data_IF_292394140080
#
_entry.id   IF_292394140080
#
_cell.length_a   1.000
_cell.length_b   1.000
_cell.length_c   1.000
_cell.angle_alpha   90.00
_cell.angle_beta   90.00
_cell.angle_gamma   90.00
#
_symmetry.space_group_name_H-M   'P 1'
#
loop_
_entity.id
_entity.type
_entity.pdbx_description
1 polymer ?
#
# COMPACT_ATOMS: atom_id res chain seq x y z
N UNK A 1 -13.88 4.63 3.20
CA UNK A 1 -12.58 5.29 2.33
C UNK A 1 -13.36 6.33 1.63
N UNK A 2 -15.21 6.20 1.16
CA UNK A 2 -15.38 7.53 0.96
C UNK A 2 -15.63 8.80 1.39
N UNK A 3 -14.75 8.74 2.45
CA UNK A 3 -14.59 9.86 3.40
C UNK A 3 -13.84 10.94 3.08
N UNK A 4 -12.18 10.11 2.49
CA UNK A 4 -11.16 11.27 2.55
C UNK A 4 -11.58 12.12 0.86
N UNK A 5 -11.89 12.16 -0.05
CA UNK A 5 -12.52 12.81 -1.00
C UNK A 5 -13.35 13.52 -0.68
N UNK A 6 -14.11 13.71 -0.42
CA UNK A 6 -15.64 14.74 -0.11
C UNK A 6 -14.83 15.13 0.84
N UNK A 7 -13.35 15.75 2.03
CA UNK A 7 -13.33 17.06 2.26
C UNK A 7 -12.40 17.82 2.10
N UNK A 8 -11.21 17.48 0.95
CA UNK A 8 -10.50 18.41 0.33
C UNK A 8 -11.35 19.04 -0.65
N UNK A 9 -12.35 19.31 -1.05
CA UNK A 9 -13.34 20.51 -1.98
C UNK A 9 -13.47 21.45 -0.48
N UNK A 10 -13.23 21.47 0.80
CA UNK A 10 -14.44 22.32 1.46
C UNK A 10 -13.06 23.06 2.49
N UNK A 11 -11.71 22.94 1.68
CA UNK A 11 -10.72 23.88 3.20
C UNK A 11 -10.62 25.53 1.76
N UNK A 12 -11.09 26.14 1.99
CA UNK A 12 -10.68 27.27 1.23
C UNK A 12 -8.85 28.15 1.64
N UNK A 13 -7.99 27.07 2.80
CA UNK A 13 -6.84 27.86 2.46
C UNK A 13 -5.56 26.78 2.70
N UNK A 14 -6.14 25.69 1.83
CA UNK A 14 -4.92 24.80 1.53
C UNK A 14 -4.48 25.12 -0.05
N UNK A 15 -5.04 25.96 -1.05
CA UNK A 15 -4.69 25.97 -1.82
C UNK A 15 -3.18 26.89 -2.85
N UNK A 16 -2.51 27.40 -1.66
CA UNK A 16 -1.57 28.06 -2.09
C UNK A 16 -0.21 27.25 -1.68
N UNK A 17 -0.61 25.61 -0.99
CA UNK A 17 0.81 24.90 -1.36
C UNK A 17 0.72 23.96 -2.38
N UNK A 18 -0.48 23.44 -3.22
CA UNK A 18 -0.55 22.74 -3.79
C UNK A 18 0.01 22.95 -5.46
N UNK A 19 1.07 22.39 -6.01
CA UNK A 19 1.66 22.36 -7.27
C UNK A 19 0.03 22.82 -7.98
N UNK A 20 0.12 23.71 -9.40
CA UNK A 20 -0.81 24.00 -9.91
C UNK A 20 -1.43 22.59 -10.77
N UNK A 21 -0.62 21.42 -11.56
CA UNK A 21 -0.76 20.79 -11.51
C UNK A 21 -1.26 19.49 -10.70
N UNK A 22 -1.24 19.20 -9.69
CA UNK A 22 -2.17 18.88 -8.92
C UNK A 22 -3.55 19.37 -8.63
N UNK A 23 -3.84 20.83 -9.00
CA UNK A 23 -4.96 21.55 -8.56
C UNK A 23 -5.49 21.26 -10.30
N UNK A 24 -5.05 21.30 -10.89
CA UNK A 24 -5.37 20.96 -12.93
C UNK A 24 -6.02 19.92 -13.28
N UNK A 25 -5.23 18.54 -12.76
CA UNK A 25 -5.58 17.12 -12.13
C UNK A 25 -7.03 16.78 -11.38
N UNK A 26 -7.22 17.39 -9.70
CA UNK A 26 -8.13 17.66 -9.16
C UNK A 26 -9.62 18.31 -10.59
N UNK A 27 -9.37 19.50 -10.78
CA UNK A 27 -9.93 19.76 -11.62
C UNK A 27 -10.69 18.88 -12.89
N UNK A 28 -9.84 18.69 -13.46
CA UNK A 28 -10.32 17.54 -14.72
C UNK A 28 -10.88 16.22 -14.14
N UNK A 29 -10.37 15.70 -13.10
CA UNK A 29 -11.12 14.98 -12.48
C UNK A 29 -12.52 15.06 -11.89
N UNK A 30 -12.66 16.28 -11.72
CA UNK A 30 -14.06 16.56 -11.27
C UNK A 30 -14.90 17.03 -12.00
N UNK A 31 -14.66 17.47 -13.81
CA UNK A 31 -15.59 17.89 -14.84
C UNK A 31 -15.68 16.44 -15.67
N UNK A 32 -14.67 15.45 -15.61
CA UNK A 32 -14.75 13.86 -16.20
C UNK A 32 -15.54 12.84 -15.16
N UNK A 33 -16.36 13.40 -14.27
CA UNK A 33 -16.98 12.39 -12.74
C UNK A 33 -18.03 11.86 -13.19
N UNK A 34 -18.18 10.98 -14.57
CA UNK A 34 -18.88 9.84 -14.63
C UNK A 34 -18.49 8.86 -14.45
N UNK A 35 -18.52 8.14 -12.91
CA UNK A 35 -18.21 6.68 -12.66
C UNK A 35 -16.38 6.62 -13.28
N UNK A 36 -16.10 7.34 -12.53
CA UNK A 36 -14.29 6.69 -12.41
C UNK A 36 -13.87 6.55 -11.22
N UNK A 37 -13.35 5.14 -11.24
CA UNK A 37 -13.20 3.79 -10.05
C UNK A 37 -11.68 4.73 -9.83
N UNK A 38 -11.25 5.16 -8.52
CA UNK A 38 -9.34 5.15 -8.09
C UNK A 38 -9.77 4.28 -6.70
N UNK A 39 -8.26 3.67 -7.24
CA UNK A 39 -8.01 2.64 -5.79
C UNK A 39 -6.11 3.17 -5.13
N UNK A 40 -6.57 3.35 -4.08
CA UNK A 40 -5.73 3.82 -3.17
C UNK A 40 -5.06 2.88 -2.29
N UNK A 41 -3.71 2.80 -2.16
CA UNK A 41 -2.91 2.06 -1.61
C UNK A 41 -2.06 2.68 -0.25
N UNK A 42 -2.81 1.99 0.80
CA UNK A 42 -1.98 2.75 1.96
C UNK A 42 -0.83 2.55 2.39
N UNK A 43 0.48 3.47 2.89
CA UNK A 43 1.59 3.05 3.84
C UNK A 43 1.30 2.68 4.66
N UNK A 44 2.91 2.19 5.53
CA UNK A 44 3.14 1.97 6.89
C UNK A 44 2.35 2.40 7.63
N UNK A 45 1.64 2.01 8.86
CA UNK A 45 0.50 2.00 9.94
C UNK A 45 -0.74 1.50 9.75
N UNK A 46 -0.83 0.81 8.37
CA UNK A 46 -2.19 0.39 7.98
C UNK A 46 -1.91 -1.20 8.63
N UNK A 47 -0.79 -1.76 8.92
CA UNK A 47 -0.80 -3.27 9.61
C UNK A 47 -1.54 -3.73 10.58
N UNK A 48 -2.10 -4.67 10.43
CA UNK A 48 -2.29 -5.31 11.80
C UNK A 48 -2.33 -6.83 12.15
N UNK A 49 -2.34 -7.46 13.10
CA UNK A 49 -2.49 -8.56 13.25
C UNK A 49 -3.77 -9.64 12.53
N UNK A 50 -3.37 -11.14 11.82
CA UNK A 50 -4.15 -11.30 11.43
C UNK A 50 -4.65 -11.16 9.84
N UNK A 51 -3.38 -10.12 9.44
CA UNK A 51 -3.81 -9.39 7.75
C UNK A 51 -3.53 -9.95 6.79
N UNK A 52 -4.90 -10.55 6.36
CA UNK A 52 -4.81 -11.39 4.79
C UNK A 52 -4.98 -12.73 4.82
N UNK A 53 -5.38 -13.16 6.51
CA UNK A 53 -5.35 -14.64 6.75
C UNK A 53 -6.80 -14.76 6.03
N UNK A 54 -7.93 -14.29 5.77
CA UNK A 54 -9.03 -14.67 5.45
C UNK A 54 -9.25 -14.67 3.53
N UNK A 55 -8.15 -14.04 3.61
CA UNK A 55 -7.64 -13.78 1.73
C UNK A 55 -7.35 -15.45 1.89
N UNK A 56 -5.66 -15.54 2.58
CA UNK A 56 -5.10 -16.94 2.26
C UNK A 56 -6.11 -18.22 2.58
N UNK A 57 -7.25 -18.14 3.62
CA UNK A 57 -8.04 -19.34 3.87
C UNK A 57 -9.27 -19.72 2.47
N UNK A 58 -9.17 -18.26 2.12
CA UNK A 58 -10.60 -18.68 1.35
C UNK A 58 -10.41 -18.11 -0.89
N UNK A 59 -8.94 -18.01 -0.61
CA UNK A 59 -8.55 -17.56 -2.04
C UNK A 59 -7.68 -18.80 -2.40
N UNK A 60 -7.73 -19.74 -3.08
CA UNK A 60 -6.80 -20.22 -4.07
C UNK A 60 -5.47 -19.61 -5.11
N UNK A 61 -5.48 -18.57 -5.39
CA UNK A 61 -4.59 -17.41 -5.67
C UNK A 61 -3.80 -16.66 -4.87
N UNK A 62 -5.22 -16.09 -3.36
CA UNK A 62 -4.36 -15.67 -2.59
C UNK A 62 -2.87 -16.36 -1.46
N UNK A 63 -3.71 -17.38 -1.74
CA UNK A 63 -2.53 -18.50 -1.25
C UNK A 63 -1.17 -18.87 -1.80
N UNK A 64 -1.55 -18.72 -3.24
CA UNK A 64 -0.52 -19.34 -3.86
C UNK A 64 0.69 -17.82 -4.14
N UNK A 65 0.09 -16.89 -3.84
CA UNK A 65 0.65 -15.73 -3.95
C UNK A 65 1.31 -15.34 -2.56
N UNK A 66 0.94 -15.96 -1.37
CA UNK A 66 1.37 -15.54 -0.08
C UNK A 66 2.87 -16.63 0.18
N UNK A 67 2.39 -17.80 -0.49
CA UNK A 67 3.60 -18.52 -0.13
C UNK A 67 5.12 -18.12 -1.52
N UNK A 68 4.44 -17.73 -2.21
CA UNK A 68 5.45 -17.30 -3.37
C UNK A 68 6.18 -15.85 -2.72
N UNK A 69 5.46 -15.53 -2.07
CA UNK A 69 6.01 -14.07 -1.09
C UNK A 69 7.14 -14.94 0.14
N UNK A 70 6.60 -15.81 0.79
CA UNK A 70 7.69 -16.56 1.60
C UNK A 70 8.87 -17.03 1.16
N UNK A 71 8.96 -17.58 -0.31
CA UNK A 71 10.27 -18.21 -1.27
C UNK A 71 11.09 -16.97 -1.67
N UNK A 72 10.33 -15.58 -1.91
CA UNK A 72 10.82 -14.34 -2.66
C UNK A 72 11.80 -14.06 -1.42
N UNK A 73 11.19 -13.82 0.20
CA UNK A 73 11.49 -12.99 1.13
C UNK A 73 12.88 -14.19 1.74
N UNK A 74 12.50 -15.29 1.76
CA UNK A 74 13.35 -16.74 2.15
C UNK A 74 12.97 -16.59 3.83
N UNK A 75 11.82 -16.16 4.07
CA UNK A 75 10.86 -16.31 5.52
C UNK A 75 9.53 -16.46 5.34
N UNK A 76 8.88 -17.02 6.13
CA UNK A 76 7.48 -17.01 6.51
C UNK A 76 7.20 -15.89 7.08
N UNK A 77 6.58 -14.85 6.04
CA UNK A 77 6.08 -13.17 6.55
C UNK A 77 4.77 -13.85 6.83
N UNK A 78 3.88 -14.52 6.34
CA UNK A 78 2.41 -15.45 6.50
C UNK A 78 2.40 -15.66 8.11
N UNK A 79 3.72 -16.22 8.59
CA UNK A 79 3.02 -16.56 9.96
C UNK A 79 3.55 -15.44 10.84
N UNK A 80 4.11 -14.37 10.70
CA UNK A 80 3.91 -12.89 11.21
C UNK A 80 2.47 -12.29 10.88
N UNK A 81 2.40 -11.84 9.74
CA UNK A 81 1.05 -11.55 9.36
C UNK A 81 -0.47 -11.97 9.61
N UNK A 82 -0.33 -13.52 10.10
CA UNK A 82 -1.50 -14.17 10.39
C UNK A 82 -1.24 -14.18 11.98
N UNK A 83 -0.71 -14.43 12.62
CA UNK A 83 -0.28 -14.51 14.16
C UNK A 83 1.03 -14.46 15.08
N UNK A 84 1.61 -13.34 14.20
CA UNK A 84 2.74 -12.67 15.23
C UNK A 84 2.29 -11.54 15.99
N UNK A 85 2.96 -10.81 16.62
CA UNK A 85 2.65 -9.66 18.10
C UNK A 85 2.74 -8.42 16.67
N UNK A 86 1.97 -7.14 17.23
CA UNK A 86 2.06 -6.12 17.11
C UNK A 86 3.30 -5.46 16.97
N UNK A 87 4.01 -5.94 17.62
CA UNK A 87 6.00 -5.74 17.67
C UNK A 87 6.55 -6.02 16.67
N UNK A 88 6.19 -7.33 16.11
CA UNK A 88 6.67 -8.08 15.14
C UNK A 88 6.51 -7.28 13.70
N UNK A 89 5.06 -6.81 13.41
CA UNK A 89 4.88 -6.51 12.62
C UNK A 89 4.82 -4.88 12.49
N UNK A 90 5.74 -4.06 13.29
CA UNK A 90 5.94 -2.42 13.77
C UNK A 90 7.38 -2.38 12.85
N UNK A 91 8.01 -3.65 13.05
CA UNK A 91 9.41 -3.73 12.05
C UNK A 91 9.17 -3.36 11.00
N UNK A 92 10.19 -2.41 10.42
CA UNK A 92 10.20 -1.83 9.30
C UNK A 92 10.33 -2.84 7.86
N UNK A 93 11.43 -3.79 8.38
CA UNK A 93 11.70 -4.98 7.34
C UNK A 93 10.57 -5.73 7.22
N UNK A 94 9.35 -5.71 8.36
CA UNK A 94 8.46 -6.82 7.85
C UNK A 94 7.04 -5.48 7.67
N UNK A 95 6.62 -4.64 8.00
CA UNK A 95 5.68 -3.45 7.91
C UNK A 95 5.41 -3.42 6.18
N UNK A 96 6.91 -2.77 5.90
CA UNK A 96 6.26 -2.81 4.31
C UNK A 96 5.96 -4.10 3.40
N UNK A 97 6.95 -4.72 3.55
CA UNK A 97 6.48 -6.28 2.32
C UNK A 97 4.76 -6.73 3.14
N UNK A 98 4.65 -6.78 4.14
CA UNK A 98 2.94 -7.44 4.92
C UNK A 98 2.18 -6.07 4.22
N UNK A 99 2.11 -4.99 4.08
CA UNK A 99 1.41 -4.25 4.05
C UNK A 99 1.13 -3.68 2.30
N UNK A 100 2.19 -4.20 1.79
CA UNK A 100 2.65 -4.65 0.14
C UNK A 100 1.69 -5.73 -0.22
N UNK A 101 1.92 -6.86 0.43
CA UNK A 101 0.88 -8.27 -0.10
C UNK A 101 -0.36 -8.18 0.14
N UNK A 102 -0.85 -7.46 1.06
CA UNK A 102 -2.16 -7.48 1.96
C UNK A 102 -2.80 -6.38 0.70
N UNK A 103 -2.37 -5.72 0.41
CA UNK A 103 -2.99 -4.45 -0.32
C UNK A 103 -2.79 -4.79 -2.14
N UNK A 104 -1.92 -6.10 -2.82
CA UNK A 104 -1.32 -6.45 -3.58
C UNK A 104 -2.58 -7.59 -4.15
N UNK A 105 -2.43 -8.82 -3.36
CA UNK A 105 -3.37 -9.71 -3.37
C UNK A 105 -5.23 -9.59 -3.26
N UNK A 106 -5.49 -8.61 -1.96
CA UNK A 106 -6.75 -7.88 -1.82
C UNK A 106 -6.98 -7.76 -3.70
N UNK A 107 -6.30 -6.98 -4.12
CA UNK A 107 -6.79 -6.19 -5.15
C UNK A 107 -6.97 -7.29 -6.17
N UNK A 108 -5.67 -8.11 -6.05
CA UNK A 108 -6.07 -9.63 -7.72
C UNK A 108 -7.06 -10.34 -7.57
N UNK A 109 -6.92 -10.63 -5.97
CA UNK A 109 -8.68 -11.32 -5.75
C UNK A 109 -10.27 -10.95 -5.81
N UNK A 110 -9.86 -9.28 -6.16
CA UNK A 110 -10.92 -8.99 -6.94
C UNK A 110 -11.56 -9.43 -8.22
N UNK A 111 -10.76 -9.72 -8.97
CA UNK A 111 -11.09 -10.34 -10.39
C UNK A 111 -11.48 -9.35 -10.98
N UNK A 112 -12.75 -9.36 -11.27
CA UNK A 112 -13.43 -8.76 -12.57
C UNK A 112 -13.65 -7.22 -12.24
N UNK A 113 -13.94 -7.17 -10.67
CA UNK A 113 -14.43 -6.45 -9.98
C UNK A 113 -13.36 -5.18 -9.79
N UNK A 114 -11.98 -5.27 -9.95
CA UNK A 114 -10.98 -4.50 -10.25
C UNK A 114 -10.07 -4.17 -11.33
N UNK A 115 -11.14 -2.87 -11.78
CA UNK A 115 -10.95 -2.14 -12.93
C UNK A 115 -10.53 -0.20 -12.40
N UNK A 116 -9.35 -0.21 -12.38
CA UNK A 116 -8.84 1.06 -12.04
C UNK A 116 -8.87 1.93 -13.37
N UNK A 117 -9.27 2.68 -13.52
CA UNK A 117 -9.09 3.83 -14.00
C UNK A 117 -8.31 4.68 -13.59
N UNK A 118 -7.49 4.84 -12.28
CA UNK A 118 -6.61 5.42 -11.91
C UNK A 118 -6.24 4.87 -10.54
N UNK A 119 -4.65 4.62 -9.90
CA UNK A 119 -4.40 3.81 -8.89
C UNK A 119 -3.51 5.04 -8.45
N UNK A 120 -3.25 5.21 -6.73
CA UNK A 120 -2.66 6.10 -6.56
C UNK A 120 -1.69 5.49 -5.11
N UNK A 121 -0.58 5.23 -4.14
CA UNK A 121 -0.09 4.83 -3.49
C UNK A 121 0.59 5.74 -2.39
N UNK A 122 0.46 5.66 -0.87
CA UNK A 122 1.18 6.66 -0.01
C UNK A 122 2.39 6.03 0.18
N UNK A 123 3.49 5.99 -0.02
CA UNK A 123 5.09 6.17 0.35
C UNK A 123 5.25 4.48 -0.37
N UNK A 124 5.34 3.35 0.91
CA UNK A 124 5.49 1.92 -0.08
C UNK A 124 4.15 1.48 -0.22
N UNK A 125 2.78 2.14 -0.47
CA UNK A 125 1.79 2.44 -1.42
C UNK A 125 2.09 2.16 -2.59
N UNK A 126 2.74 2.89 -3.16
CA UNK A 126 3.36 3.92 -4.57
C UNK A 126 3.51 2.23 -5.17
N UNK A 127 4.16 1.33 -4.77
CA UNK A 127 4.77 0.22 -5.47
C UNK A 127 3.46 -0.88 -5.39
N UNK A 128 2.69 -0.97 -4.05
CA UNK A 128 0.91 -1.70 -4.82
C UNK A 128 0.20 -0.78 -5.77
N UNK A 129 0.49 0.35 -5.96
CA UNK A 129 -0.31 1.17 -7.12
C UNK A 129 0.27 0.47 -8.21
N UNK A 130 1.62 0.67 -8.92
CA UNK A 130 2.44 0.41 -9.61
C UNK A 130 2.09 -1.12 -10.48
N UNK A 131 2.38 -2.14 -9.36
CA UNK A 131 1.71 -3.33 -9.33
C UNK A 131 0.14 -3.91 -9.75
N UNK A 132 -0.80 -2.94 -9.12
CA UNK A 132 -2.27 -2.90 -9.22
C UNK A 132 -2.09 -2.24 -10.82
N UNK A 133 -2.08 -1.41 -11.06
CA UNK A 133 -1.30 -0.93 -12.43
C UNK A 133 -0.74 -1.88 -13.38
N UNK A 134 -0.29 -2.84 -13.09
CA UNK A 134 0.37 -3.67 -14.63
C UNK A 134 1.81 -3.16 -14.69
N UNK A 135 2.15 -2.05 -14.23
CA UNK A 135 3.58 -1.31 -14.54
C UNK A 135 4.83 -2.01 -13.89
N UNK A 136 4.27 -2.71 -12.85
CA UNK A 136 5.74 -3.96 -12.25
C UNK A 136 5.06 -5.47 -12.05
N UNK A 137 5.79 -6.57 -11.93
CA UNK A 137 5.45 -7.38 -11.12
C UNK A 137 5.36 -7.98 -9.93
N UNK A 138 4.59 -8.64 -9.92
CA UNK A 138 4.00 -9.09 -8.33
C UNK A 138 5.52 -9.09 -7.33
N UNK A 139 6.07 -10.25 -7.94
CA UNK A 139 7.63 -10.54 -7.73
C UNK A 139 8.60 -9.28 -7.13
N UNK A 140 8.80 -8.16 -8.65
CA UNK A 140 9.75 -7.15 -9.04
C UNK A 140 9.48 -5.97 -7.59
N UNK A 141 8.09 -5.80 -7.78
CA UNK A 141 7.22 -4.96 -6.79
C UNK A 141 7.96 -5.41 -5.37
N UNK A 142 7.41 -6.62 -5.04
CA UNK A 142 7.75 -7.33 -3.56
C UNK A 142 9.22 -6.82 -3.34
N UNK A 143 10.25 -7.58 -3.97
CA UNK A 143 11.70 -7.11 -4.36
C UNK A 143 12.01 -6.11 -4.09
N UNK A 144 11.56 -5.08 -4.35
CA UNK A 144 11.66 -3.83 -4.62
C UNK A 144 11.18 -3.47 -2.62
N UNK A 145 10.44 -3.79 -2.62
CA UNK A 145 9.57 -2.84 -1.52
C UNK A 145 10.50 -3.80 -0.09
N UNK A 146 10.97 -4.88 -0.23
CA UNK A 146 11.52 -5.55 1.07
C UNK A 146 13.62 -4.77 0.74
N UNK A 147 13.63 -4.66 -0.64
CA UNK A 147 14.76 -4.26 -0.63
C UNK A 147 14.69 -2.67 -0.13
N UNK A 148 14.00 -1.48 -0.28
CA UNK A 148 13.49 -0.16 0.35
C UNK A 148 13.01 -0.41 2.12
N UNK A 149 12.71 -1.29 2.66
CA UNK A 149 12.46 -1.95 3.95
C UNK A 149 14.10 -1.90 4.41
N UNK A 150 14.53 -2.84 3.89
CA UNK A 150 16.08 -3.25 4.22
C UNK A 150 16.72 -1.74 4.56
N UNK A 151 16.84 -1.02 3.22
CA UNK A 151 17.41 0.20 3.69
C UNK A 151 17.18 1.03 4.30
N UNK A 152 15.80 1.41 4.58
CA UNK A 152 15.51 1.95 5.51
C UNK A 152 15.59 1.77 6.88
N UNK A 153 15.57 0.48 7.18
CA UNK A 153 16.01 -0.11 8.22
C UNK A 153 17.56 0.03 8.87
N UNK A 154 18.85 -0.36 8.00
CA UNK A 154 19.97 0.09 8.02
C UNK A 154 19.99 1.51 8.28
N UNK A 155 19.47 2.34 7.45
CA UNK A 155 19.74 3.97 8.06
C UNK A 155 19.25 4.48 9.31
N UNK A 156 18.16 3.96 10.01
CA UNK A 156 17.80 3.94 11.26
C UNK A 156 18.77 3.60 12.20
N UNK A 157 19.33 2.38 12.47
CA UNK A 157 20.40 1.29 13.03
C UNK A 157 21.69 2.34 12.76
N UNK A 158 21.94 2.89 11.75
CA UNK A 158 23.18 3.79 11.52
C UNK A 158 23.56 5.13 12.34
N UNK A 159 22.23 5.94 12.26
CA UNK A 159 21.97 6.55 12.99
C UNK A 159 20.34 6.84 13.73
N UNK A 160 20.15 6.90 14.57
CA UNK A 160 19.18 7.20 15.58
C UNK A 160 18.41 8.27 15.44
N UNK A 161 17.04 7.75 14.59
CA UNK A 161 16.26 8.88 14.41
C UNK A 161 14.97 8.02 14.67
N UNK A 162 13.72 9.15 14.29
CA UNK A 162 12.34 8.58 14.22
C UNK A 162 11.77 9.89 13.37
N UNK A 163 10.37 9.31 12.51
CA UNK A 163 9.78 9.86 11.80
C UNK A 163 8.62 9.83 12.99
N UNK A 164 7.83 11.21 12.32
CA UNK A 164 6.41 11.14 13.09
C UNK A 164 4.85 12.20 11.92
N UNK A 165 4.29 11.19 12.06
CA UNK A 165 3.08 12.14 11.33
C UNK A 165 2.51 13.26 11.96
N UNK A 166 2.33 15.07 11.29
CA UNK A 166 1.92 15.20 12.13
C UNK A 166 0.07 15.68 11.29
N UNK A 167 -0.69 15.36 12.25
CA UNK A 167 -2.48 15.94 11.86
C UNK A 167 -2.72 17.04 12.15
N UNK A 168 -2.61 18.01 11.33
CA UNK A 168 -3.40 19.20 12.28
C UNK A 168 -4.73 19.34 11.59
#
# INVERSE_FOLDING_TARGET
MRYIMQHISKLPHYYSVVPKEIINFATFLNQNRKNMKAFVFPGQGAQFVGMGKDLYENSALAKELFEKANDILGYRITDIMFEGTDEDLRQTKVTQPAVFLHSVISALCMGDDFRPEMTAGHSLGEFSALVAAGALSFEDGLKLVYARAMAMQKACEAQPSTMAAIIA
#
